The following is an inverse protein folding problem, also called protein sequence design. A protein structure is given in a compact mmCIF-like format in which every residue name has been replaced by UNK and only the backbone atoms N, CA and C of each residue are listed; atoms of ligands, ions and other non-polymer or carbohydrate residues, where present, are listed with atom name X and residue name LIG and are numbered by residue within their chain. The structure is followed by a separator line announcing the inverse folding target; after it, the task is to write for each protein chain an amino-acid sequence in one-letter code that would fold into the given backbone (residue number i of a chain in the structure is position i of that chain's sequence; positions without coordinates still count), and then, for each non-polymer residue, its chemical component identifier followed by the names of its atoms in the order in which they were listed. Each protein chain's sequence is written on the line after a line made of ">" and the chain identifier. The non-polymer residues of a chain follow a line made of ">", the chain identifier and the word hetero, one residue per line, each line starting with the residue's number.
data_IF_464933479835
#
_entry.id   IF_464933479835
#
_cell.length_a   1.000
_cell.length_b   1.000
_cell.length_c   1.000
_cell.angle_alpha   90.00
_cell.angle_beta   90.00
_cell.angle_gamma   90.00
#
_symmetry.space_group_name_H-M   'P 1'
#
loop_
_entity.id
_entity.type
_entity.pdbx_description
1 polymer ?
#
# COMPACT_ATOMS: atom_id res chain seq x y z
N UNK A 1 -2.91 3.17 28.63
CA UNK A 1 -3.15 3.42 26.82
C UNK A 1 -1.92 2.31 26.45
N UNK A 2 -2.02 1.56 25.63
CA UNK A 2 -1.06 0.97 25.06
C UNK A 2 0.06 2.05 24.22
N UNK A 3 1.51 1.52 25.09
CA UNK A 3 2.61 2.07 24.06
C UNK A 3 3.60 1.59 23.01
N UNK A 4 3.63 2.34 21.98
CA UNK A 4 4.19 1.52 20.74
C UNK A 4 5.65 2.50 20.69
N UNK A 5 6.72 1.44 20.16
CA UNK A 5 7.91 1.29 19.76
C UNK A 5 7.94 2.41 18.20
N UNK A 6 6.57 2.34 17.77
CA UNK A 6 6.87 3.15 16.49
C UNK A 6 5.25 2.97 15.47
N UNK A 7 4.90 4.12 15.09
CA UNK A 7 3.54 4.66 14.50
C UNK A 7 4.09 4.50 13.24
N UNK A 8 3.60 3.70 12.13
CA UNK A 8 3.78 4.27 11.01
C UNK A 8 2.07 4.53 9.93
N UNK A 9 2.35 5.69 9.27
CA UNK A 9 0.58 6.29 9.07
C UNK A 9 0.87 5.63 7.40
N UNK A 10 -0.54 5.13 7.27
CA UNK A 10 -0.39 4.62 5.71
C UNK A 10 0.20 2.99 5.18
N UNK A 11 -0.62 2.21 5.11
CA UNK A 11 -0.39 0.41 4.75
C UNK A 11 -0.55 0.72 3.44
N UNK A 12 0.34 1.39 2.56
CA UNK A 12 0.83 1.25 1.40
C UNK A 12 2.16 0.28 0.99
N UNK A 13 2.78 0.10 0.15
CA UNK A 13 3.58 -1.06 -0.01
C UNK A 13 5.04 -0.51 0.43
N UNK A 14 5.25 0.96 0.77
CA UNK A 14 6.48 1.17 1.47
C UNK A 14 6.37 1.72 3.03
N UNK A 15 5.03 1.72 3.21
CA UNK A 15 4.70 1.54 4.83
C UNK A 15 4.63 0.16 6.01
N UNK A 16 4.21 -0.83 4.93
CA UNK A 16 3.86 -2.01 5.24
C UNK A 16 5.48 -2.56 5.07
N UNK A 17 6.43 -2.28 4.29
CA UNK A 17 7.84 -2.69 4.14
C UNK A 17 8.56 -2.06 5.38
N UNK A 18 8.55 -1.24 5.70
CA UNK A 18 8.94 -0.17 6.60
C UNK A 18 8.87 -1.06 7.95
N UNK A 19 7.35 -0.98 8.01
CA UNK A 19 6.57 -1.52 9.41
C UNK A 19 7.09 -3.01 9.75
N UNK A 20 7.44 -4.03 8.77
CA UNK A 20 7.76 -5.39 8.78
C UNK A 20 9.06 -4.93 9.30
N UNK A 21 9.85 -4.23 8.80
CA UNK A 21 11.39 -4.04 8.89
C UNK A 21 11.46 -4.38 11.07
N UNK A 22 11.10 -3.05 10.85
CA UNK A 22 10.95 -2.84 12.14
C UNK A 22 10.21 -3.77 13.30
N UNK A 23 9.35 -4.02 12.76
CA UNK A 23 8.99 -5.18 13.89
C UNK A 23 9.53 -6.72 13.56
N UNK A 24 10.35 -6.74 12.73
CA UNK A 24 11.77 -8.07 12.52
C UNK A 24 12.48 -7.96 13.20
N UNK A 25 13.22 -6.57 13.67
CA UNK A 25 13.45 -6.06 14.67
C UNK A 25 13.52 -6.22 16.28
N UNK A 26 12.48 -6.79 16.53
CA UNK A 26 11.23 -6.83 17.87
C UNK A 26 10.67 -5.10 18.28
N UNK A 27 10.69 -4.54 17.35
CA UNK A 27 9.34 -3.26 18.13
C UNK A 27 8.19 -3.31 18.02
N UNK A 28 7.49 -3.09 18.95
CA UNK A 28 6.21 -2.88 18.65
C UNK A 28 5.41 -2.25 18.01
N UNK A 29 4.89 -2.40 16.62
CA UNK A 29 4.72 -1.29 15.71
C UNK A 29 3.14 -1.41 15.34
N UNK A 30 2.41 -0.02 15.41
CA UNK A 30 1.03 0.20 15.04
C UNK A 30 1.22 0.35 13.57
N UNK A 31 0.70 0.21 12.95
CA UNK A 31 -0.04 0.57 11.47
C UNK A 31 -1.33 0.89 11.15
N UNK A 32 -1.54 2.25 10.87
CA UNK A 32 -2.73 2.96 10.91
C UNK A 32 -3.01 3.50 9.36
N UNK A 33 -4.51 2.76 8.90
CA UNK A 33 -4.78 2.70 7.45
C UNK A 33 -6.01 3.81 7.84
N UNK A 34 -5.95 4.70 6.50
CA UNK A 34 -7.46 5.35 6.55
C UNK A 34 -8.44 4.41 5.50
N UNK A 35 -7.81 3.68 4.84
CA UNK A 35 -8.84 2.61 3.44
C UNK A 35 -9.45 1.34 4.78
N UNK A 36 -10.50 1.35 4.04
CA UNK A 36 -11.13 -0.15 4.27
C UNK A 36 -9.83 -0.95 4.39
N UNK A 37 -8.87 -1.16 3.38
CA UNK A 37 -8.12 -2.12 2.44
C UNK A 37 -6.56 -1.38 2.70
N UNK A 38 -5.57 -2.49 2.60
CA UNK A 38 -4.20 -2.52 2.81
C UNK A 38 -3.40 -2.14 1.40
N UNK A 39 -2.34 -2.35 0.84
CA UNK A 39 -1.42 -2.40 -0.19
C UNK A 39 -0.79 -0.97 -0.45
N UNK A 40 -1.82 0.07 -0.84
CA UNK A 40 -2.06 1.05 -1.43
C UNK A 40 -1.63 1.48 -2.69
N UNK A 41 -1.04 1.82 -3.60
CA UNK A 41 -0.57 1.13 -5.36
C UNK A 41 -0.73 0.12 -5.24
N UNK A 42 -0.33 -0.59 -4.71
CA UNK A 42 -0.05 -1.95 -5.12
C UNK A 42 -1.16 -3.13 -4.87
N UNK A 43 -2.15 -3.03 -4.62
CA UNK A 43 -3.67 -3.51 -4.39
C UNK A 43 -4.14 -3.42 -5.06
N UNK A 44 -4.84 -5.29 -5.59
CA UNK A 44 -5.90 -5.10 -6.69
C UNK A 44 -6.98 -5.69 -5.94
N UNK A 45 -8.01 -4.66 -6.50
CA UNK A 45 -9.41 -4.76 -6.29
C UNK A 45 -10.64 -4.75 -7.54
N UNK A 46 -11.63 -5.44 -6.66
CA UNK A 46 -12.98 -5.31 -8.03
C UNK A 46 -13.25 -3.44 -7.48
N UNK A 47 -13.60 -3.11 -8.88
CA UNK A 47 -14.39 -2.31 -8.67
C UNK A 47 -15.49 -1.84 -9.23
N UNK A 48 -15.18 -3.19 -10.19
CA UNK A 48 -17.04 -3.13 -10.59
C UNK A 48 -16.85 -5.01 -10.77
N UNK A 49 -18.44 -5.37 -10.36
CA UNK A 49 -18.32 -6.62 -9.96
C UNK A 49 -17.89 -8.13 -11.03
N UNK A 50 -16.65 -8.52 -10.42
CA UNK A 50 -16.20 -9.85 -11.05
C UNK A 50 -15.16 -9.41 -12.02
N UNK A 51 -14.32 -8.10 -12.17
CA UNK A 51 -13.74 -7.51 -12.54
C UNK A 51 -12.37 -6.89 -11.73
N UNK A 52 -11.37 -7.51 -11.55
CA UNK A 52 -10.25 -7.44 -10.46
C UNK A 52 -9.45 -6.08 -11.02
N UNK A 53 -8.69 -4.96 -10.61
CA UNK A 53 -8.25 -4.02 -11.29
C UNK A 53 -7.09 -3.88 -10.40
N UNK A 54 -5.50 -3.94 -10.85
CA UNK A 54 -4.33 -3.43 -10.12
C UNK A 54 -4.62 -1.42 -9.96
N UNK A 55 -4.51 -1.12 -8.53
CA UNK A 55 -4.36 0.09 -8.38
C UNK A 55 -3.75 0.92 -9.30
N UNK A 56 -1.91 0.21 -9.24
CA UNK A 56 -0.88 0.19 -10.03
C UNK A 56 -1.24 0.50 -11.65
N UNK A 57 -2.10 0.47 -12.32
CA UNK A 57 -2.50 0.33 -13.52
C UNK A 57 -2.36 2.03 -13.92
N UNK A 58 -3.03 2.53 -13.17
CA UNK A 58 -2.84 4.00 -12.74
C UNK A 58 -1.86 4.94 -14.15
N UNK A 59 -0.17 3.77 -13.80
CA UNK A 59 0.74 4.05 -14.18
C UNK A 59 0.94 4.43 -16.02
N UNK A 60 -0.02 2.98 -15.77
CA UNK A 60 -0.21 2.72 -17.61
C UNK A 60 -0.66 4.32 -18.47
N UNK A 61 -1.51 4.65 -17.16
CA UNK A 61 -2.24 6.30 -18.32
C UNK A 61 -1.32 7.30 -18.36
N UNK A 62 0.11 7.35 -17.52
CA UNK A 62 1.05 7.63 -17.58
C UNK A 62 2.36 7.49 -18.63
N UNK A 63 2.12 6.33 -19.65
CA UNK A 63 3.25 6.01 -20.55
C UNK A 63 3.22 7.32 -21.47
N UNK A 64 4.24 7.46 -21.73
CA UNK A 64 4.54 8.49 -22.47
C UNK A 64 3.76 8.33 -23.78
N UNK A 65 3.24 8.96 -25.22
CA UNK A 65 2.64 8.64 -26.46
C UNK A 65 3.87 8.24 -27.15
N UNK A 66 5.16 8.41 -27.08
CA UNK A 66 6.57 7.89 -28.07
C UNK A 66 6.66 6.58 -27.60
N UNK A 67 6.46 5.87 -26.40
CA UNK A 67 6.37 4.72 -26.04
C UNK A 67 5.05 3.39 -26.51
N UNK A 68 4.19 3.98 -26.48
CA UNK A 68 3.31 3.42 -26.43
C UNK A 68 2.49 3.29 -28.17
N UNK A 69 3.61 3.23 -29.52
CA UNK A 69 3.16 3.28 -30.47
C UNK A 69 3.59 2.25 -31.17
#
# INVERSE_FOLDING_TARGET
>A
MRQYDAIVIGAGHNGLCNAAYLAKAGLDVLVLERNPHIGGASVSRELYPGWTYSNCSYVCSLLRPEISR
#
